data_IF_144447065514
#
_entry.id   IF_144447065514
#
_cell.length_a   1.000
_cell.length_b   1.000
_cell.length_c   1.000
_cell.angle_alpha   90.00
_cell.angle_beta   90.00
_cell.angle_gamma   90.00
#
_symmetry.space_group_name_H-M   'P 1'
#
loop_
_entity.id
_entity.type
_entity.pdbx_description
1 polymer ?
#
# COMPACT_ATOMS: atom_id res chain seq x y z
N UNK A 1 13.15 -4.74 38.10
CA UNK A 1 12.93 -3.35 37.36
C UNK A 1 12.90 -3.52 35.64
N UNK A 2 12.32 -4.41 35.31
CA UNK A 2 12.52 -5.03 33.61
C UNK A 2 11.18 -5.48 33.48
N UNK A 3 10.28 -4.32 32.84
CA UNK A 3 9.41 -4.37 31.85
C UNK A 3 9.37 -3.41 30.68
N UNK A 4 10.42 -3.73 30.20
CA UNK A 4 10.58 -2.89 28.56
C UNK A 4 9.56 -3.61 27.86
N UNK A 5 7.78 -3.53 27.92
CA UNK A 5 7.40 -3.67 27.21
C UNK A 5 7.32 -3.34 25.80
N UNK A 6 8.29 -3.70 25.09
CA UNK A 6 8.42 -3.17 23.70
C UNK A 6 7.38 -3.61 22.48
N UNK A 7 6.33 -2.71 23.25
CA UNK A 7 5.15 -2.94 21.99
C UNK A 7 5.05 -2.03 20.74
N UNK A 8 6.33 -1.33 20.82
CA UNK A 8 6.79 -0.58 19.43
C UNK A 8 6.80 -1.00 17.81
N UNK A 9 6.91 -2.62 17.99
CA UNK A 9 6.79 -3.81 16.83
C UNK A 9 5.33 -3.53 16.30
N UNK A 10 4.36 -3.45 16.94
CA UNK A 10 3.04 -4.02 16.28
C UNK A 10 2.23 -2.82 15.43
N UNK A 11 2.68 -1.85 15.67
CA UNK A 11 1.99 -0.35 15.26
C UNK A 11 2.64 -0.19 13.68
N UNK A 12 3.78 -0.36 13.26
CA UNK A 12 4.66 0.07 12.27
C UNK A 12 4.11 -0.83 10.67
N UNK A 13 3.25 -2.26 11.22
CA UNK A 13 3.45 -2.81 10.15
C UNK A 13 2.93 -2.40 8.70
N UNK A 14 1.53 -1.65 9.29
CA UNK A 14 0.63 -1.25 8.50
C UNK A 14 1.14 0.26 7.73
N UNK A 15 1.78 1.12 7.91
CA UNK A 15 2.42 1.91 7.86
C UNK A 15 3.81 1.62 6.71
N UNK A 16 4.11 0.80 7.17
CA UNK A 16 5.76 0.58 6.26
C UNK A 16 4.91 -0.29 4.76
N UNK A 17 3.73 -1.10 5.37
CA UNK A 17 2.91 -1.61 3.98
C UNK A 17 2.72 -0.78 3.10
N UNK A 18 1.46 0.46 3.56
CA UNK A 18 1.34 1.54 2.99
C UNK A 18 2.56 2.49 2.14
N UNK A 19 3.66 2.85 2.94
CA UNK A 19 4.62 3.13 2.61
C UNK A 19 5.28 2.28 0.93
N UNK A 20 5.44 0.81 1.41
CA UNK A 20 5.99 -0.21 0.31
C UNK A 20 5.05 0.20 -1.06
N UNK A 21 3.62 0.43 -0.92
CA UNK A 21 2.76 -0.02 -2.42
C UNK A 21 2.81 1.59 -2.83
N UNK A 22 3.14 2.90 -2.20
CA UNK A 22 3.45 3.94 -2.37
C UNK A 22 4.63 4.28 -3.14
N UNK A 23 5.84 3.68 -2.76
CA UNK A 23 7.24 3.28 -3.38
C UNK A 23 6.96 2.29 -4.52
N UNK A 24 5.78 1.62 -4.59
CA UNK A 24 6.02 0.37 -5.73
C UNK A 24 5.26 1.35 -6.85
N UNK A 25 4.23 2.26 -6.75
CA UNK A 25 3.49 3.18 -7.36
C UNK A 25 4.13 4.03 -8.10
N UNK A 26 4.91 4.93 -7.43
CA UNK A 26 5.84 6.04 -7.59
C UNK A 26 6.75 5.29 -8.67
N UNK A 27 7.63 4.04 -8.29
CA UNK A 27 8.70 3.50 -9.43
C UNK A 27 7.77 2.51 -10.74
N UNK A 28 6.73 2.34 -10.95
CA UNK A 28 5.84 1.84 -11.99
C UNK A 28 6.47 0.10 -11.89
N UNK A 29 6.50 0.03 -10.75
CA UNK A 29 6.90 -1.60 -10.12
C UNK A 29 5.92 -2.25 -10.07
N UNK A 30 5.02 -2.56 -10.58
CA UNK A 30 3.62 -3.60 -11.42
C UNK A 30 4.14 -5.25 -10.21
N UNK A 31 5.22 -5.53 -10.44
CA UNK A 31 5.29 -6.92 -9.70
C UNK A 31 5.21 -6.85 -8.70
N UNK A 32 6.07 -5.83 -7.84
CA UNK A 32 5.76 -5.57 -6.51
C UNK A 32 4.92 -5.09 -6.30
N UNK A 33 4.19 -4.17 -6.97
CA UNK A 33 2.99 -4.08 -5.98
C UNK A 33 2.02 -4.99 -6.35
N UNK A 34 2.01 -5.96 -6.98
CA UNK A 34 1.11 -6.94 -7.31
C UNK A 34 1.47 -7.78 -5.55
N UNK A 35 3.02 -8.10 -5.42
CA UNK A 35 3.05 -8.82 -4.35
C UNK A 35 2.53 -8.28 -2.62
N UNK A 36 2.64 -6.97 -3.01
CA UNK A 36 2.10 -6.24 -1.66
C UNK A 36 0.73 -5.96 -1.53
N UNK A 37 -0.21 -6.02 -2.64
CA UNK A 37 -1.47 -6.49 -2.89
C UNK A 37 -2.04 -7.58 -2.30
N UNK A 38 -1.52 -8.30 -2.42
CA UNK A 38 -1.94 -9.72 -2.22
C UNK A 38 -2.02 -10.19 -0.52
N UNK A 39 -0.99 -9.34 -0.27
CA UNK A 39 -0.92 -9.67 1.38
C UNK A 39 -1.24 -8.59 2.55
N UNK A 40 -1.50 -6.97 2.16
CA UNK A 40 -1.99 -5.96 2.50
C UNK A 40 -3.56 -5.80 2.17
N UNK A 41 -4.21 -5.56 2.96
CA UNK A 41 -5.61 -5.02 3.42
C UNK A 41 -5.68 -3.43 3.80
N UNK A 42 -6.24 -2.62 2.56
CA UNK A 42 -6.57 -1.15 2.82
C UNK A 42 -8.14 -0.67 2.52
N UNK A 43 -8.50 -0.05 3.19
CA UNK A 43 -9.78 0.70 2.96
C UNK A 43 -9.81 1.60 1.51
N UNK A 44 -11.12 1.86 1.18
CA UNK A 44 -11.24 2.58 -0.16
C UNK A 44 -10.55 3.47 -0.01
N UNK A 45 -10.69 4.43 1.05
CA UNK A 45 -9.63 5.79 0.99
C UNK A 45 -8.79 5.91 0.32
N UNK A 46 -7.94 5.30 1.08
CA UNK A 46 -6.38 4.39 0.94
C UNK A 46 -6.30 4.00 -0.59
N UNK A 47 -7.34 3.50 -1.14
CA UNK A 47 -7.33 2.68 -2.33
C UNK A 47 -7.38 4.21 -3.30
N UNK A 48 -8.43 4.77 -3.23
CA UNK A 48 -8.44 6.27 -4.33
C UNK A 48 -7.21 6.89 -4.15
N UNK A 49 -6.30 7.29 -2.77
CA UNK A 49 -5.14 8.05 -2.65
C UNK A 49 -4.41 7.21 -3.91
N UNK A 50 -3.67 6.10 -3.33
CA UNK A 50 -2.90 5.16 -4.76
C UNK A 50 -3.31 5.14 -6.16
N UNK A 51 -4.61 5.24 -6.13
CA UNK A 51 -4.94 5.48 -7.66
C UNK A 51 -4.65 6.77 -8.34
N UNK A 52 -5.06 8.07 -7.88
CA UNK A 52 -4.60 9.11 -7.89
C UNK A 52 -2.99 9.62 -7.87
N UNK A 53 -2.14 8.88 -6.92
CA UNK A 53 -0.95 8.63 -6.90
C UNK A 53 -0.48 7.99 -8.59
N UNK A 54 -1.54 6.64 -8.61
CA UNK A 54 -1.06 6.25 -10.10
C UNK A 54 -0.72 7.40 -11.37
N UNK A 55 -2.23 7.59 -10.94
CA UNK A 55 -2.50 8.81 -12.52
C UNK A 55 -1.74 10.08 -12.66
N UNK A 56 -1.11 10.56 -11.11
CA UNK A 56 0.26 11.57 -11.50
C UNK A 56 1.33 11.23 -12.07
N UNK A 57 1.71 9.69 -11.71
CA UNK A 57 3.00 9.21 -12.74
C UNK A 57 2.95 8.79 -13.48
N UNK A 58 1.28 8.86 -14.16
CA UNK A 58 1.40 8.19 -15.56
C UNK A 58 0.86 7.03 -15.90
N UNK A 59 1.24 6.06 -14.42
CA UNK A 59 1.24 4.84 -14.73
C UNK A 59 -0.50 4.29 -15.05
N UNK A 60 -0.80 3.91 -16.15
CA UNK A 60 -2.41 3.69 -16.89
C UNK A 60 -2.13 2.32 -16.12
N UNK A 61 -1.24 1.00 -16.28
CA UNK A 61 -1.52 -0.16 -15.77
C UNK A 61 -1.81 -0.33 -14.43
N UNK A 62 -1.04 0.37 -13.73
CA UNK A 62 -0.92 0.55 -12.18
C UNK A 62 -2.50 1.05 -11.83
N UNK A 63 -3.16 1.87 -12.43
CA UNK A 63 -4.29 2.30 -12.02
C UNK A 63 -5.43 1.46 -12.20
N UNK A 64 -5.40 0.83 -13.79
CA UNK A 64 -6.28 -0.17 -14.00
C UNK A 64 -6.27 -1.60 -12.63
N UNK A 65 -5.01 -1.31 -12.29
CA UNK A 65 -4.53 -2.29 -11.47
C UNK A 65 -5.43 -2.40 -9.48
N UNK A 66 -4.76 -1.18 -9.24
CA UNK A 66 -5.51 -0.56 -8.15
C UNK A 66 -6.71 -0.58 -8.08
N UNK A 67 -7.61 -0.07 -9.64
CA UNK A 67 -9.36 -0.11 -9.89
C UNK A 67 -9.67 -1.64 -9.13
N UNK A 68 -8.81 -2.45 -9.92
CA UNK A 68 -9.66 -3.98 -9.91
C UNK A 68 -9.39 -4.95 -8.54
N UNK A 69 -8.05 -4.34 -7.70
CA UNK A 69 -8.40 -4.56 -6.26
C UNK A 69 -9.46 -4.32 -5.49
N UNK A 70 -9.81 -5.26 -4.68
CA UNK A 70 -10.25 -5.06 -3.87
C UNK A 70 -10.35 -4.22 -2.41
N UNK A 71 -10.92 -3.21 -1.95
CA UNK A 71 -10.70 -2.40 -0.94
C UNK A 71 -11.98 -2.78 0.53
N UNK A 72 -11.66 -2.96 1.99
CA UNK A 72 -12.57 -3.11 2.51
C UNK A 72 -13.29 -1.60 2.33
N UNK A 73 -14.71 -1.94 2.98
CA UNK A 73 -15.61 -0.97 3.29
C UNK A 73 -15.13 0.13 4.00
#
# INVERSE_FOLDING_TARGET
MTDYNDQSNLQQRPELATQAIKTAIANGDEVRLKALLTNELFDELEKKHFIELAKENGNTNIVKLLEGTPATP
#
